data_IF_164310558936
#
_entry.id   IF_164310558936
#
_cell.length_a   1.000
_cell.length_b   1.000
_cell.length_c   1.000
_cell.angle_alpha   90.00
_cell.angle_beta   90.00
_cell.angle_gamma   90.00
#
_symmetry.space_group_name_H-M   'P 1'
#
loop_
_entity.id
_entity.type
_entity.pdbx_description
1 polymer ?
#
# COMPACT_ATOMS: atom_id res chain seq x y z
N UNK A 1 34.24 15.71 -34.33
CA UNK A 1 32.68 15.46 -34.58
C UNK A 1 32.39 14.19 -34.91
N UNK A 2 32.54 13.01 -35.10
CA UNK A 2 31.93 11.75 -35.43
C UNK A 2 31.66 10.45 -34.56
N UNK A 3 32.12 10.50 -33.46
CA UNK A 3 31.99 9.88 -32.09
C UNK A 3 31.01 10.38 -31.20
N UNK A 4 29.88 11.44 -31.56
CA UNK A 4 28.90 10.96 -30.92
C UNK A 4 27.11 10.64 -31.74
N UNK A 5 27.58 10.18 -32.76
CA UNK A 5 26.54 9.25 -33.30
C UNK A 5 26.33 7.63 -33.08
N UNK A 6 27.53 7.18 -32.56
CA UNK A 6 27.18 5.90 -32.10
C UNK A 6 26.92 5.29 -31.16
N UNK A 7 26.24 6.75 -30.28
CA UNK A 7 25.96 5.92 -28.90
C UNK A 7 24.32 6.09 -28.87
N UNK A 8 23.87 7.11 -29.57
CA UNK A 8 22.21 6.98 -30.24
C UNK A 8 21.68 5.86 -30.84
N UNK A 9 22.29 5.18 -31.46
CA UNK A 9 22.04 3.54 -32.52
C UNK A 9 21.74 2.69 -31.02
N UNK A 10 22.98 2.49 -30.28
CA UNK A 10 22.94 1.88 -29.25
C UNK A 10 21.44 1.84 -28.43
N UNK A 11 21.33 3.19 -27.88
CA UNK A 11 20.67 2.98 -27.14
C UNK A 11 18.44 3.25 -27.81
N UNK A 12 18.77 3.59 -29.26
CA UNK A 12 17.77 2.56 -30.16
C UNK A 12 17.45 1.35 -29.93
N UNK A 13 18.53 0.71 -30.63
CA UNK A 13 17.97 -1.00 -30.15
C UNK A 13 17.97 -1.38 -28.60
N UNK A 14 18.15 -0.85 -27.79
CA UNK A 14 18.39 -1.23 -26.62
C UNK A 14 16.98 -1.26 -26.07
N UNK A 15 15.70 -0.25 -26.51
CA UNK A 15 14.46 0.60 -26.56
C UNK A 15 13.47 -0.43 -27.55
N UNK A 16 14.04 -0.62 -28.32
CA UNK A 16 13.33 -2.07 -29.48
C UNK A 16 13.18 -3.22 -28.61
N UNK A 17 14.39 -3.51 -28.38
CA UNK A 17 14.26 -5.13 -28.16
C UNK A 17 13.34 -5.19 -26.23
N UNK A 18 13.93 -4.18 -25.37
CA UNK A 18 12.45 -4.00 -23.89
C UNK A 18 11.59 -3.81 -24.63
N UNK A 19 11.12 -3.18 -25.61
CA UNK A 19 9.63 -3.16 -26.02
C UNK A 19 8.93 -4.64 -26.43
N UNK A 20 9.95 -5.64 -27.28
CA UNK A 20 9.55 -6.75 -27.47
C UNK A 20 9.78 -7.94 -26.65
N UNK A 21 10.73 -7.55 -25.05
CA UNK A 21 10.54 -8.24 -24.40
C UNK A 21 9.44 -7.65 -23.46
N UNK A 22 8.94 -6.93 -23.20
CA UNK A 22 7.69 -6.55 -22.11
C UNK A 22 7.07 -7.75 -23.26
N UNK A 23 6.18 -7.02 -24.53
CA UNK A 23 5.47 -7.13 -25.07
C UNK A 23 5.52 -9.05 -24.99
N UNK A 24 6.71 -9.85 -25.12
CA UNK A 24 7.12 -10.84 -24.97
C UNK A 24 5.95 -11.21 -23.52
N UNK A 25 6.74 -10.92 -22.79
CA UNK A 25 6.29 -11.02 -21.19
C UNK A 25 4.91 -11.00 -20.74
N UNK A 26 4.49 -9.81 -21.34
CA UNK A 26 2.96 -9.53 -21.04
C UNK A 26 2.22 -10.94 -22.48
N UNK A 27 2.52 -11.19 -23.30
CA UNK A 27 2.12 -12.10 -24.05
C UNK A 27 2.45 -13.85 -23.33
N UNK A 28 3.27 -13.34 -22.52
CA UNK A 28 3.31 -14.70 -21.62
C UNK A 28 2.39 -14.92 -20.60
N UNK A 29 2.51 -13.74 -20.09
CA UNK A 29 1.48 -13.61 -18.60
C UNK A 29 0.09 -13.83 -19.32
N UNK A 30 -0.52 -13.51 -20.47
CA UNK A 30 -1.77 -13.41 -21.16
C UNK A 30 -2.37 -14.48 -21.10
N UNK A 31 -0.99 -15.31 -21.80
CA UNK A 31 -1.01 -16.85 -22.69
C UNK A 31 -1.61 -18.00 -21.27
N UNK A 32 -0.42 -17.77 -20.24
CA UNK A 32 -0.75 -18.57 -19.23
C UNK A 32 -2.26 -18.46 -18.24
N UNK A 33 -2.40 -17.22 -18.67
CA UNK A 33 -4.18 -16.80 -18.16
C UNK A 33 -5.30 -17.10 -18.87
N UNK A 34 -5.13 -17.96 -19.77
CA UNK A 34 -5.68 -18.32 -20.83
C UNK A 34 -5.83 -19.80 -21.10
N UNK A 35 -5.97 -20.01 -19.47
CA UNK A 35 -6.35 -21.78 -19.11
C UNK A 35 -7.69 -21.96 -19.04
N UNK A 36 -8.46 -22.58 -20.51
CA UNK A 36 -9.40 -23.05 -20.87
C UNK A 36 -10.44 -23.10 -20.13
N UNK A 37 -11.52 -22.08 -19.44
CA UNK A 37 -12.45 -22.21 -18.99
C UNK A 37 -12.72 -20.86 -18.65
N UNK A 38 -12.25 -19.15 -19.32
CA UNK A 38 -12.45 -18.25 -18.85
C UNK A 38 -13.27 -17.35 -19.88
N UNK A 39 -13.51 -18.38 -21.09
CA UNK A 39 -15.04 -17.48 -21.84
C UNK A 39 -16.08 -17.30 -21.63
N UNK A 40 -16.51 -17.76 -20.15
CA UNK A 40 -17.78 -17.27 -19.16
C UNK A 40 -17.74 -15.58 -19.11
N UNK A 41 -17.57 -14.84 -20.42
CA UNK A 41 -17.93 -13.54 -20.16
C UNK A 41 -19.09 -13.42 -19.91
N UNK A 42 -19.99 -14.15 -20.11
CA UNK A 42 -21.45 -14.11 -19.16
C UNK A 42 -21.48 -14.39 -17.72
N UNK A 43 -20.45 -15.04 -17.04
CA UNK A 43 -20.57 -15.39 -15.71
C UNK A 43 -19.69 -13.74 -15.11
N UNK A 44 -18.90 -13.45 -15.78
CA UNK A 44 -18.56 -11.89 -15.61
C UNK A 44 -19.48 -10.39 -14.93
N UNK A 45 -20.34 -10.63 -16.21
CA UNK A 45 -21.43 -9.83 -16.98
C UNK A 45 -22.37 -9.49 -15.40
N UNK A 46 -22.89 -10.82 -15.20
CA UNK A 46 -23.78 -11.32 -13.98
C UNK A 46 -23.52 -11.15 -12.82
N UNK A 47 -21.90 -11.37 -12.51
CA UNK A 47 -21.15 -11.11 -11.03
C UNK A 47 -20.98 -9.41 -10.93
N UNK A 48 -20.76 -8.81 -12.13
CA UNK A 48 -20.85 -7.42 -12.20
C UNK A 48 -22.23 -6.83 -11.86
N UNK A 49 -23.52 -7.18 -12.45
CA UNK A 49 -23.97 -6.92 -12.04
C UNK A 49 -24.98 -7.51 -10.13
N UNK A 50 -24.46 -8.69 -10.04
CA UNK A 50 -24.87 -9.17 -8.74
C UNK A 50 -23.92 -8.06 -7.56
N UNK A 51 -22.29 -7.51 -8.33
CA UNK A 51 -22.16 -7.05 -7.22
C UNK A 51 -22.22 -5.46 -7.34
N UNK A 52 -22.92 -4.74 -8.49
CA UNK A 52 -23.65 -3.51 -8.54
C UNK A 52 -24.76 -3.59 -7.76
N UNK A 53 -25.51 -4.82 -7.60
CA UNK A 53 -26.52 -4.73 -6.70
C UNK A 53 -26.41 -5.00 -5.09
N UNK A 54 -25.37 -4.95 -4.56
CA UNK A 54 -24.70 -5.18 -3.20
C UNK A 54 -24.38 -3.94 -2.84
N UNK A 55 -23.87 -3.39 -4.00
CA UNK A 55 -22.86 -2.20 -3.91
C UNK A 55 -24.41 -1.01 -3.54
N UNK A 56 -25.91 -1.21 -4.39
CA UNK A 56 -26.69 -0.34 -3.91
C UNK A 56 -27.38 -0.36 -2.58
N UNK A 57 -27.63 -1.96 -2.42
CA UNK A 57 -28.33 -2.28 -1.14
C UNK A 57 -27.16 -1.65 0.13
N UNK A 58 -26.16 -2.33 -0.04
CA UNK A 58 -25.14 -1.37 1.27
C UNK A 58 -24.91 0.38 1.01
N UNK A 59 -25.57 0.65 0.04
CA UNK A 59 -25.31 2.13 0.05
C UNK A 59 -27.15 2.81 0.62
N UNK A 60 -28.15 1.71 0.50
CA UNK A 60 -29.15 2.38 1.18
C UNK A 60 -29.17 1.60 2.67
N UNK A 61 -28.49 0.83 2.99
CA UNK A 61 -28.12 0.96 4.72
C UNK A 61 -27.60 2.08 5.34
N UNK A 62 -26.42 2.39 4.80
CA UNK A 62 -25.67 3.34 4.85
C UNK A 62 -26.76 4.52 5.31
N UNK A 63 -26.94 4.76 4.52
CA UNK A 63 -28.27 5.89 4.16
C UNK A 63 -29.31 5.81 5.63
N UNK A 64 -29.66 4.51 5.42
CA UNK A 64 -31.01 4.31 6.54
C UNK A 64 -30.26 4.80 8.00
N UNK A 65 -29.16 4.44 8.55
CA UNK A 65 -28.15 4.45 9.61
C UNK A 65 -27.80 5.97 9.97
N UNK A 66 -27.82 6.84 8.88
CA UNK A 66 -27.51 8.31 8.79
C UNK A 66 -29.14 9.03 8.80
N UNK A 67 -30.06 8.42 8.40
CA UNK A 67 -31.37 8.93 8.42
C UNK A 67 -31.75 8.81 9.99
N UNK A 68 -31.37 7.82 11.01
CA UNK A 68 -31.82 7.60 11.93
C UNK A 68 -31.67 9.01 12.90
N UNK A 69 -32.49 9.58 13.23
CA UNK A 69 -32.11 11.02 14.40
C UNK A 69 -31.59 9.97 15.41
N UNK A 70 -30.79 10.86 15.80
CA UNK A 70 -29.65 10.86 17.05
C UNK A 70 -30.31 10.21 18.51
N UNK A 71 -29.96 8.87 18.89
CA UNK A 71 -30.57 8.44 19.99
C UNK A 71 -30.00 9.89 21.22
N UNK A 72 -31.70 10.42 21.27
CA UNK A 72 -31.11 11.08 23.31
C UNK A 72 -30.55 10.00 23.99
N UNK A 73 -29.50 10.79 23.95
CA UNK A 73 -28.33 9.89 25.26
C UNK A 73 -29.09 9.63 26.70
N UNK A 74 -29.40 9.23 27.18
CA UNK A 74 -29.91 9.60 28.68
C UNK A 74 -28.80 9.92 29.58
N UNK A 75 -29.06 10.92 30.25
CA UNK A 75 -28.08 12.33 30.64
C UNK A 75 -27.54 11.51 32.12
N UNK A 76 -25.85 11.47 31.67
CA UNK A 76 -25.92 9.92 33.06
C UNK A 76 -26.26 10.98 34.80
N UNK A 77 -27.22 10.32 35.12
CA UNK A 77 -27.41 10.35 36.95
C UNK A 77 -26.33 10.26 37.80
N UNK A 78 -25.82 11.34 38.00
CA UNK A 78 -24.67 11.57 38.87
C UNK A 78 -24.79 10.38 40.18
N UNK A 79 -24.11 9.59 40.81
CA UNK A 79 -23.76 9.53 42.58
C UNK A 79 -23.81 10.63 43.20
N UNK A 80 -25.68 10.14 44.15
CA UNK A 80 -25.55 11.33 44.92
C UNK A 80 -24.15 10.72 45.77
N UNK A 81 -23.42 11.34 46.54
CA UNK A 81 -22.66 11.47 47.76
C UNK A 81 -22.88 10.96 48.99
N UNK A 82 -22.48 10.08 49.91
CA UNK A 82 -22.83 9.93 50.96
C UNK A 82 -22.40 10.71 52.10
N UNK A 83 -23.79 10.98 53.06
CA UNK A 83 -23.80 12.42 54.58
C UNK A 83 -22.52 12.24 54.45
N UNK A 84 -21.72 13.07 55.08
CA UNK A 84 -20.66 12.94 56.02
C UNK A 84 -20.67 12.71 57.21
N UNK A 85 -20.13 12.06 57.57
CA UNK A 85 -20.05 11.86 59.52
C UNK A 85 -18.91 12.54 59.91
N UNK A 86 -19.35 13.32 61.13
CA UNK A 86 -18.73 14.30 61.47
C UNK A 86 -17.99 13.77 62.33
N UNK A 87 -16.63 13.72 62.58
CA UNK A 87 -15.36 13.47 63.34
C UNK A 87 -15.11 14.98 63.99
N UNK A 88 -14.39 15.17 65.48
CA UNK A 88 -13.88 16.43 65.80
C UNK A 88 -12.49 16.28 65.79
N UNK A 89 -11.63 17.71 65.73
CA UNK A 89 -10.45 17.63 64.96
C UNK A 89 -9.26 17.82 65.13
N UNK A 90 -8.18 16.95 64.34
CA UNK A 90 -7.07 16.62 64.90
C UNK A 90 -6.01 18.23 63.82
N UNK A 91 -5.51 19.32 64.67
CA UNK A 91 -5.19 19.92 64.03
C UNK A 91 -3.71 19.98 63.21
N UNK A 92 -3.41 20.43 61.92
CA UNK A 92 -2.73 19.96 61.21
C UNK A 92 -2.29 21.54 60.38
N UNK A 93 -1.27 22.09 60.18
CA UNK A 93 -1.00 23.32 59.65
C UNK A 93 -1.69 23.62 58.45
N UNK A 94 -1.96 24.48 58.20
CA UNK A 94 -1.83 25.81 56.64
C UNK A 94 -0.62 25.95 56.16
N UNK A 95 -0.30 24.80 55.56
CA UNK A 95 0.69 25.56 54.30
C UNK A 95 0.09 26.43 52.69
N UNK A 96 0.30 27.71 53.53
CA UNK A 96 0.04 28.48 52.34
C UNK A 96 0.48 28.42 50.63
N UNK A 97 -0.31 27.89 50.24
CA UNK A 97 0.08 27.63 48.77
C UNK A 97 0.17 28.87 47.90
N UNK A 98 1.36 29.90 47.27
CA UNK A 98 1.21 31.08 46.91
C UNK A 98 0.70 31.17 45.06
N UNK A 99 -0.01 32.09 44.95
CA UNK A 99 -0.94 32.44 44.11
C UNK A 99 0.28 32.68 43.02
N UNK A 100 -0.18 32.34 41.46
CA UNK A 100 0.82 32.23 40.57
C UNK A 100 1.82 33.57 40.25
N UNK A 101 2.79 33.77 39.64
CA UNK A 101 3.44 34.68 39.83
C UNK A 101 3.11 35.71 38.38
N UNK A 102 2.89 36.77 38.26
CA UNK A 102 2.85 37.47 37.15
C UNK A 102 4.30 37.50 36.49
N UNK A 103 3.99 36.75 35.17
CA UNK A 103 5.30 36.85 34.02
C UNK A 103 5.53 38.53 33.21
N UNK A 104 6.34 39.29 34.15
CA UNK A 104 6.40 40.77 33.03
C UNK A 104 6.73 40.53 31.46
N UNK A 105 6.23 41.06 30.57
CA UNK A 105 6.33 40.79 29.26
C UNK A 105 7.66 41.31 29.37
N UNK A 106 8.67 40.66 29.03
CA UNK A 106 9.69 40.98 28.03
C UNK A 106 9.68 41.19 26.81
N UNK A 107 9.74 42.60 26.08
CA UNK A 107 10.35 43.04 24.71
C UNK A 107 11.43 42.55 24.35
N UNK A 108 11.62 41.67 23.09
CA UNK A 108 12.91 41.57 22.87
C UNK A 108 13.48 42.64 22.11
N UNK A 109 14.37 43.33 22.07
CA UNK A 109 15.05 44.23 22.10
C UNK A 109 15.37 44.19 20.48
N UNK A 110 14.75 45.14 19.41
CA UNK A 110 14.95 44.76 17.92
C UNK A 110 16.37 45.09 17.74
N UNK A 111 16.97 44.14 16.04
CA UNK A 111 17.74 43.85 16.11
C UNK A 111 18.60 45.27 15.66
N UNK A 112 19.57 46.05 16.52
CA UNK A 112 20.52 47.15 15.88
C UNK A 112 20.88 46.54 14.76
N UNK A 113 21.17 47.16 13.57
CA UNK A 113 22.18 47.07 12.79
C UNK A 113 23.14 47.85 12.98
N UNK A 114 24.45 47.85 13.16
CA UNK A 114 25.69 48.51 13.15
C UNK A 114 25.80 48.51 12.09
N UNK A 115 25.93 49.50 11.30
CA UNK A 115 26.50 50.57 10.13
C UNK A 115 27.74 50.59 10.26
N UNK A 116 28.85 49.58 10.25
CA UNK A 116 30.07 50.37 10.08
C UNK A 116 30.98 50.01 8.71
N UNK A 117 31.04 50.85 7.83
CA UNK A 117 31.82 50.69 6.63
C UNK A 117 33.02 50.80 7.30
N UNK A 118 34.14 50.17 6.60
CA UNK A 118 35.30 50.73 6.17
C UNK A 118 36.13 49.33 6.16
N UNK A 119 36.03 48.46 4.54
CA UNK A 119 37.34 49.24 4.05
C UNK A 119 38.48 47.91 4.87
N UNK A 120 38.87 46.66 4.12
CA UNK A 120 39.63 45.95 3.71
C UNK A 120 39.81 45.02 2.80
N UNK A 121 40.70 44.92 2.00
CA UNK A 121 41.10 44.48 0.94
C UNK A 121 41.53 42.81 1.09
N UNK A 122 40.43 41.78 0.92
CA UNK A 122 40.78 40.28 0.89
C UNK A 122 39.80 40.31 -0.59
N UNK A 123 40.92 39.17 -1.24
CA UNK A 123 40.17 38.69 -2.24
C UNK A 123 39.22 37.65 -2.35
N UNK A 124 37.78 38.40 -2.79
CA UNK A 124 36.36 37.44 -2.61
C UNK A 124 37.23 35.55 -3.26
N UNK A 125 37.26 34.36 -1.94
CA UNK A 125 37.53 33.42 -2.68
C UNK A 125 36.34 33.18 -3.19
N UNK A 126 35.63 32.70 -4.51
CA UNK A 126 34.62 32.28 -5.28
C UNK A 126 33.75 31.89 -4.32
N UNK A 127 32.57 32.11 -3.84
CA UNK A 127 31.39 31.39 -3.09
C UNK A 127 30.56 30.27 -3.85
N UNK A 128 31.18 29.94 -5.28
CA UNK A 128 30.82 28.93 -5.98
C UNK A 128 31.41 27.14 -5.63
N UNK A 129 31.27 27.32 -4.72
CA UNK A 129 31.87 25.67 -4.09
C UNK A 129 30.90 25.37 -3.20
N UNK A 130 30.43 25.91 -2.98
CA UNK A 130 29.13 25.74 -1.82
C UNK A 130 28.15 24.19 -2.20
N UNK A 131 28.37 23.20 -2.05
CA UNK A 131 27.16 22.08 -2.36
C UNK A 131 26.67 22.18 -3.65
N UNK A 132 27.49 21.41 -4.74
CA UNK A 132 26.21 20.82 -5.77
C UNK A 132 24.80 20.50 -4.80
N UNK A 133 23.70 20.30 -5.67
CA UNK A 133 22.76 20.18 -4.31
C UNK A 133 22.59 18.80 -5.04
N UNK A 134 22.83 18.26 -4.05
CA UNK A 134 22.73 16.47 -3.90
C UNK A 134 21.98 16.31 -5.34
N UNK A 135 21.83 16.00 -5.83
CA UNK A 135 20.58 15.65 -7.58
C UNK A 135 19.94 14.20 -6.52
N UNK A 136 18.78 14.46 -6.11
CA UNK A 136 18.08 13.41 -6.03
C UNK A 136 18.00 12.39 -7.12
N UNK A 137 18.33 11.24 -6.67
CA UNK A 137 18.05 10.24 -8.00
C UNK A 137 16.75 9.92 -8.42
N UNK A 138 15.69 10.65 -7.59
CA UNK A 138 14.10 10.48 -7.80
C UNK A 138 13.75 11.04 -9.36
N UNK A 139 12.96 10.30 -10.06
CA UNK A 139 12.67 11.04 -11.10
C UNK A 139 11.37 10.91 -10.54
N UNK A 140 10.50 11.85 -10.47
CA UNK A 140 9.07 12.31 -10.48
C UNK A 140 8.24 12.30 -11.94
N UNK A 141 7.99 10.55 -12.06
CA UNK A 141 7.42 10.82 -13.90
C UNK A 141 6.70 9.07 -13.17
N UNK A 142 6.43 9.18 -13.89
CA UNK A 142 5.64 7.43 -14.55
C UNK A 142 6.91 6.46 -14.65
N UNK A 143 6.58 5.68 -14.21
CA UNK A 143 7.16 4.17 -14.13
C UNK A 143 6.53 2.80 -14.38
N UNK A 144 7.06 1.99 -14.62
CA UNK A 144 6.76 0.67 -15.10
C UNK A 144 7.45 -0.68 -14.84
N UNK A 145 6.62 -1.50 -13.90
CA UNK A 145 7.69 -2.51 -13.13
C UNK A 145 7.24 -4.01 -13.18
N UNK A 146 8.30 -4.66 -12.75
CA UNK A 146 7.99 -6.63 -12.96
C UNK A 146 7.99 -7.14 -11.63
N UNK A 147 7.16 -7.43 -10.53
CA UNK A 147 7.16 -8.37 -9.79
C UNK A 147 7.26 -9.73 -9.67
N UNK A 148 7.82 -10.17 -8.79
CA UNK A 148 8.06 -11.67 -8.49
C UNK A 148 7.74 -11.92 -7.12
N UNK A 149 7.34 -12.76 -6.50
CA UNK A 149 7.29 -12.89 -4.82
C UNK A 149 7.63 -14.07 -4.59
N UNK A 150 7.47 -14.92 -3.31
CA UNK A 150 7.42 -16.11 -2.68
C UNK A 150 5.94 -15.92 -1.79
N UNK A 151 4.77 -16.66 -1.97
CA UNK A 151 3.92 -16.51 -1.19
C UNK A 151 3.40 -17.68 -0.29
N UNK A 152 3.60 -17.07 0.74
CA UNK A 152 3.33 -18.06 2.26
C UNK A 152 2.18 -18.21 2.92
N UNK A 153 0.77 -18.75 2.19
CA UNK A 153 -0.44 -19.23 2.01
C UNK A 153 -0.87 -18.91 3.88
N UNK A 154 -1.84 -18.40 4.42
CA UNK A 154 -2.29 -19.09 5.54
C UNK A 154 -3.32 -19.85 4.89
N UNK A 155 -4.09 -20.59 6.02
CA UNK A 155 -5.09 -21.67 5.93
C UNK A 155 -6.33 -21.02 5.82
N UNK A 156 -6.53 -21.60 4.18
CA UNK A 156 -7.86 -21.28 3.43
C UNK A 156 -9.23 -22.33 3.90
N UNK A 157 -10.47 -21.99 3.52
CA UNK A 157 -11.28 -22.72 3.40
C UNK A 157 -12.46 -22.84 2.45
N UNK A 158 -12.98 -24.10 2.16
CA UNK A 158 -13.83 -24.12 0.47
C UNK A 158 -15.62 -24.04 1.20
N UNK A 159 -16.51 -23.23 1.26
CA UNK A 159 -18.14 -23.68 1.32
C UNK A 159 -18.43 -24.51 0.82
N UNK A 160 -19.25 -25.62 0.83
CA UNK A 160 -19.97 -26.36 0.72
C UNK A 160 -21.40 -26.18 0.51
N UNK A 161 -22.10 -25.78 -0.27
CA UNK A 161 -23.26 -25.08 -0.63
C UNK A 161 -24.62 -25.81 0.45
N UNK A 162 -25.15 -24.97 1.34
CA UNK A 162 -26.56 -25.61 2.57
C UNK A 162 -25.50 -25.41 3.97
N UNK A 163 -24.69 -24.61 3.68
CA UNK A 163 -24.34 -24.05 5.53
C UNK A 163 -23.73 -25.09 6.83
N UNK A 164 -23.62 -26.49 6.45
CA UNK A 164 -23.21 -27.01 7.52
C UNK A 164 -22.00 -28.14 6.84
N UNK A 165 -21.28 -27.83 5.80
CA UNK A 165 -20.00 -28.11 5.16
C UNK A 165 -18.83 -27.36 4.84
N UNK A 166 -17.58 -27.04 4.89
CA UNK A 166 -16.93 -26.61 4.61
C UNK A 166 -15.73 -27.25 5.03
N UNK A 167 -14.76 -27.69 4.07
CA UNK A 167 -13.04 -28.51 3.91
C UNK A 167 -12.06 -26.93 4.35
N UNK A 168 -11.41 -27.42 5.17
CA UNK A 168 -9.92 -26.56 5.49
C UNK A 168 -8.99 -26.72 4.50
N UNK A 169 -8.37 -26.18 3.39
CA UNK A 169 -7.43 -26.13 2.63
C UNK A 169 -6.57 -25.59 3.25
N UNK A 170 -5.02 -26.16 3.69
CA UNK A 170 -3.67 -26.03 3.98
C UNK A 170 -3.05 -25.54 2.55
N UNK A 171 -2.86 -24.99 2.37
CA UNK A 171 -1.99 -24.48 0.87
C UNK A 171 -0.47 -24.57 1.58
N UNK A 172 1.12 -25.29 0.55
CA UNK A 172 2.00 -24.86 0.25
C UNK A 172 1.99 -23.48 -0.03
N UNK A 173 3.46 -23.44 -0.08
CA UNK A 173 4.26 -22.43 -0.23
C UNK A 173 4.03 -22.12 -2.20
N UNK A 174 3.75 -20.73 -1.89
CA UNK A 174 3.16 -20.38 -4.07
C UNK A 174 4.31 -19.24 -4.05
N UNK A 175 3.49 -19.14 -5.11
CA UNK A 175 4.83 -17.97 -6.20
C UNK A 175 3.63 -16.75 -6.91
N UNK A 176 4.16 -15.26 -7.04
CA UNK A 176 3.46 -14.50 -7.59
C UNK A 176 4.59 -13.51 -8.70
N UNK A 177 3.74 -13.87 -10.00
CA UNK A 177 4.16 -12.79 -10.95
C UNK A 177 3.56 -11.71 -11.19
N UNK A 178 3.93 -10.76 -11.58
CA UNK A 178 2.89 -9.48 -11.74
C UNK A 178 3.71 -8.50 -12.43
N UNK A 179 3.02 -7.50 -12.99
CA UNK A 179 3.30 -5.94 -13.49
C UNK A 179 2.65 -4.96 -13.02
N UNK A 180 3.77 -3.95 -12.55
CA UNK A 180 3.27 -2.64 -11.94
C UNK A 180 3.16 -1.43 -13.42
N UNK A 181 2.11 -0.66 -12.92
CA UNK A 181 2.30 0.85 -13.29
C UNK A 181 2.44 1.58 -12.52
N UNK A 182 2.90 2.46 -12.37
CA UNK A 182 2.65 3.90 -11.31
C UNK A 182 3.32 5.51 -11.75
N UNK A 183 2.47 6.10 -10.99
CA UNK A 183 3.08 7.35 -11.02
C UNK A 183 3.80 8.06 -9.47
N UNK A 184 5.22 8.70 -9.35
CA UNK A 184 5.95 9.22 -8.50
C UNK A 184 5.13 10.37 -8.39
N UNK A 185 4.87 10.90 -7.33
CA UNK A 185 4.76 12.22 -6.73
C UNK A 185 6.00 12.88 -5.99
N UNK A 186 6.90 12.32 -5.18
CA UNK A 186 7.71 12.51 -4.39
C UNK A 186 7.63 11.82 -3.09
N UNK A 187 6.48 12.16 -1.82
CA UNK A 187 6.05 11.49 -0.90
C UNK A 187 5.40 10.36 -0.79
N UNK A 188 4.47 10.35 -2.05
CA UNK A 188 3.20 9.45 -2.08
C UNK A 188 3.58 9.09 -3.91
N UNK A 189 3.50 7.23 -3.92
CA UNK A 189 3.57 6.83 -5.18
C UNK A 189 1.65 6.63 -5.28
N UNK A 190 1.49 6.00 -6.31
CA UNK A 190 0.18 5.35 -7.12
C UNK A 190 0.32 4.69 -7.87
N UNK A 191 0.54 3.83 -7.83
CA UNK A 191 0.27 2.25 -8.38
C UNK A 191 -0.68 1.54 -9.01
N UNK A 192 -0.81 0.67 -10.19
CA UNK A 192 -2.02 -0.20 -10.63
C UNK A 192 -1.13 -1.44 -10.57
N UNK A 193 -1.82 -2.28 -10.00
CA UNK A 193 -1.08 -3.78 -10.55
C UNK A 193 -1.44 -5.00 -11.03
N UNK A 194 -1.27 -5.54 -11.84
CA UNK A 194 -1.59 -7.28 -12.48
C UNK A 194 -1.09 -8.27 -12.18
N UNK A 195 -1.47 -9.10 -11.06
CA UNK A 195 -0.78 -10.33 -10.32
C UNK A 195 -1.33 -11.58 -10.76
N UNK A 196 -0.34 -12.58 -11.21
CA UNK A 196 -0.83 -13.69 -11.28
C UNK A 196 -0.49 -14.57 -9.74
N UNK A 197 -1.24 -15.43 -9.15
CA UNK A 197 -1.10 -16.12 -8.00
C UNK A 197 -1.02 -17.21 -7.79
N UNK A 198 -0.05 -18.15 -7.73
CA UNK A 198 -0.53 -19.69 -7.86
C UNK A 198 0.00 -20.33 -6.53
N UNK A 199 -1.02 -21.00 -6.32
CA UNK A 199 -1.15 -21.83 -5.29
C UNK A 199 -1.44 -23.20 -4.98
N UNK A 200 -0.33 -24.32 -4.37
CA UNK A 200 -0.41 -25.45 -4.62
C UNK A 200 -0.77 -26.02 -2.85
N UNK A 201 -1.98 -27.42 -3.10
CA UNK A 201 -2.33 -28.06 -2.21
C UNK A 201 -1.36 -28.42 -1.53
N UNK A 202 -1.21 -28.59 0.21
CA UNK A 202 -0.24 -29.09 0.63
C UNK A 202 -0.55 -30.61 0.64
N UNK A 203 -1.48 -31.17 1.45
CA UNK A 203 -2.04 -32.85 1.27
C UNK A 203 -3.09 -33.05 0.12
N UNK A 204 -3.32 -32.35 -0.95
CA UNK A 204 -4.01 -33.16 -2.47
C UNK A 204 -3.47 -32.65 -3.59
N UNK A 205 -4.82 -32.87 -4.55
CA UNK A 205 -4.32 -32.54 -6.02
C UNK A 205 -4.99 -31.56 -6.49
N UNK A 206 -5.52 -30.79 -5.22
CA UNK A 206 -6.03 -29.29 -5.68
C UNK A 206 -4.90 -27.85 -5.68
N UNK A 207 -5.31 -27.40 -6.66
CA UNK A 207 -4.64 -25.81 -6.84
C UNK A 207 -5.53 -24.50 -6.06
N UNK A 208 -4.99 -23.43 -6.22
CA UNK A 208 -5.36 -22.11 -6.26
C UNK A 208 -5.03 -21.39 -7.56
N UNK A 209 -5.80 -20.54 -8.35
CA UNK A 209 -4.90 -19.77 -8.98
C UNK A 209 -6.02 -18.49 -8.59
N UNK A 210 -5.01 -17.31 -8.57
CA UNK A 210 -5.68 -16.03 -7.86
C UNK A 210 -5.03 -14.34 -9.08
N UNK A 211 -6.00 -13.89 -9.20
CA UNK A 211 -5.84 -12.85 -10.49
C UNK A 211 -6.40 -11.85 -9.90
N UNK A 212 -5.62 -10.94 -8.87
CA UNK A 212 -5.82 -9.72 -8.61
C UNK A 212 -5.05 -8.58 -9.58
N UNK A 213 -6.63 -7.81 -9.20
CA UNK A 213 -5.64 -6.16 -10.17
C UNK A 213 -6.29 -5.12 -9.03
N UNK A 214 -4.67 -4.83 -8.36
CA UNK A 214 -4.81 -3.97 -7.19
C UNK A 214 -4.34 -2.40 -7.67
N UNK A 215 -5.38 -1.32 -6.96
CA UNK A 215 -4.40 0.21 -7.02
C UNK A 215 -3.99 -0.09 -5.82
N UNK A 216 -3.04 0.98 -5.48
CA UNK A 216 -2.12 0.90 -4.27
C UNK A 216 -2.02 2.35 -4.19
N UNK A 217 -1.76 3.11 -2.90
CA UNK A 217 -0.97 4.27 -2.80
C UNK A 217 0.17 4.08 -1.59
N UNK A 218 1.24 4.44 -1.80
CA UNK A 218 2.26 4.06 -1.13
C UNK A 218 2.96 5.40 -0.83
N UNK A 219 2.96 5.58 0.44
CA UNK A 219 4.28 6.25 1.07
C UNK A 219 5.19 6.18 1.31
N UNK A 220 6.85 6.90 0.59
CA UNK A 220 7.99 7.20 0.92
C UNK A 220 8.78 7.91 1.58
N UNK A 221 9.68 7.68 2.41
CA UNK A 221 10.58 7.77 3.26
C UNK A 221 11.90 7.71 2.70
N UNK A 222 12.17 9.05 2.20
CA UNK A 222 13.58 8.66 1.46
C UNK A 222 14.77 8.95 2.96
N UNK A 223 15.98 8.05 2.87
CA UNK A 223 17.02 7.55 4.31
C UNK A 223 17.97 7.53 3.47
N UNK A 224 18.97 8.87 3.29
CA UNK A 224 19.88 9.09 2.38
C UNK A 224 19.42 9.15 0.91
N UNK A 225 20.70 9.13 -0.06
CA UNK A 225 20.13 9.08 -1.73
C UNK A 225 19.68 7.54 -2.47
N UNK A 226 19.45 6.39 -1.99
CA UNK A 226 20.06 5.91 -2.26
C UNK A 226 18.70 4.67 -1.88
N UNK A 227 18.71 4.71 -0.63
CA UNK A 227 17.50 3.87 0.29
C UNK A 227 16.16 4.81 0.41
N UNK A 228 14.72 3.83 0.36
CA UNK A 228 13.47 4.52 0.35
C UNK A 228 12.71 3.81 1.14
N UNK A 229 12.66 3.86 2.18
CA UNK A 229 11.55 3.27 2.99
C UNK A 229 9.80 3.45 2.89
N UNK A 230 9.02 2.59 2.56
CA UNK A 230 7.96 2.28 2.00
C UNK A 230 7.03 1.90 2.65
N UNK A 231 6.27 2.61 2.55
CA UNK A 231 4.48 1.70 3.46
C UNK A 231 3.48 2.03 2.86
N UNK A 232 2.40 1.12 2.55
CA UNK A 232 1.18 1.60 1.14
C UNK A 232 0.41 0.88 1.69
N UNK A 233 -1.40 0.54 1.38
CA UNK A 233 -2.15 0.33 0.88
C UNK A 233 -2.72 -0.12 -0.07
N UNK A 234 -2.92 -1.12 -0.22
CA UNK A 234 -4.13 -1.24 -1.60
C UNK A 234 -5.43 -1.83 -1.73
N UNK A 235 -5.92 -1.73 -2.90
CA UNK A 235 -7.07 -2.22 -2.77
C UNK A 235 -7.53 -2.71 -4.12
N UNK A 236 -8.32 -3.62 -4.53
CA UNK A 236 -8.93 -4.16 -5.79
C UNK A 236 -9.95 -4.86 -5.81
N UNK A 237 -9.79 -6.03 -7.41
CA UNK A 237 -10.62 -7.08 -7.43
C UNK A 237 -9.74 -8.00 -8.00
N UNK A 238 -10.44 -9.02 -6.99
CA UNK A 238 -9.88 -10.57 -7.50
C UNK A 238 -10.61 -11.75 -7.55
N UNK A 239 -9.91 -12.22 -9.29
CA UNK A 239 -10.38 -13.11 -9.67
C UNK A 239 -9.90 -14.62 -9.22
N UNK A 240 -10.55 -15.41 -8.01
CA UNK A 240 -10.14 -16.45 -7.70
C UNK A 240 -10.40 -17.92 -8.41
N UNK A 241 -9.93 -18.88 -8.75
CA UNK A 241 -9.89 -19.85 -9.02
C UNK A 241 -9.64 -21.26 -8.41
N UNK A 242 -10.40 -22.12 -7.72
CA UNK A 242 -9.70 -23.14 -6.69
C UNK A 242 -10.19 -24.16 -7.48
N UNK A 243 -8.97 -25.12 -7.04
CA UNK A 243 -9.79 -26.63 -7.41
C UNK A 243 -9.68 -27.19 -6.33
N UNK A 244 -10.56 -28.45 -6.43
CA UNK A 244 -10.29 -28.91 -4.85
C UNK A 244 -11.47 -30.19 -5.42
N UNK A 245 -10.36 -31.33 -5.44
CA UNK A 245 -10.97 -32.98 -5.54
C UNK A 245 -12.08 -33.12 -6.76
N UNK A 246 -11.10 -32.30 -8.04
CA UNK A 246 -11.61 -32.62 -9.27
C UNK A 246 -12.78 -31.23 -9.92
N UNK A 247 -13.50 -30.55 -8.54
CA UNK A 247 -14.62 -29.42 -8.85
C UNK A 247 -13.74 -28.46 -8.43
N UNK A 248 -14.12 -27.92 -9.74
CA UNK A 248 -13.81 -26.12 -10.19
C UNK A 248 -14.67 -24.89 -9.18
N UNK A 249 -13.63 -24.13 -7.67
CA UNK A 249 -14.62 -22.92 -7.74
C UNK A 249 -13.95 -21.90 -7.72
N UNK A 250 -14.78 -21.37 -8.56
CA UNK A 250 -14.62 -19.95 -9.06
C UNK A 250 -15.54 -18.76 -8.68
N UNK A 251 -14.76 -17.68 -7.70
CA UNK A 251 -14.95 -16.51 -7.48
C UNK A 251 -14.43 -15.16 -8.00
N UNK A 252 -15.74 -13.69 -8.00
CA UNK A 252 -14.25 -12.30 -7.93
C UNK A 252 -15.57 -11.87 -6.47
N UNK A 253 -13.92 -11.36 -6.11
CA UNK A 253 -14.10 -10.89 -4.57
C UNK A 253 -13.27 -9.23 -4.32
N UNK A 254 -13.49 -8.72 -3.29
CA UNK A 254 -12.67 -7.68 -3.55
C UNK A 254 -11.59 -8.62 -2.39
N UNK A 255 -10.27 -7.34 -2.80
CA UNK A 255 -8.82 -7.77 -2.04
C UNK A 255 -8.33 -6.48 -1.36
N UNK A 256 -7.74 -6.58 -0.50
CA UNK A 256 -6.97 -5.27 0.34
C UNK A 256 -5.41 -6.23 0.49
N UNK A 257 -4.34 -4.89 0.02
CA UNK A 257 -3.12 -5.07 0.63
C UNK A 257 -2.29 -4.56 1.48
N UNK A 258 -1.59 -4.70 2.46
CA UNK A 258 -0.74 -4.05 3.28
C UNK A 258 0.59 -4.21 2.76
N UNK A 259 1.50 -3.03 2.55
CA UNK A 259 2.80 -3.26 2.06
C UNK A 259 3.46 -2.31 2.84
N UNK A 260 5.02 -2.77 3.64
CA UNK A 260 6.24 -2.18 4.13
C UNK A 260 7.25 -3.13 3.76
N UNK A 261 8.15 -2.06 2.79
CA UNK A 261 9.40 -2.54 2.06
C UNK A 261 10.41 -1.62 2.63
N UNK A 262 11.24 -1.98 1.57
CA UNK A 262 12.39 -0.61 1.23
C UNK A 262 12.73 -1.01 -0.42
N UNK A 263 12.56 0.02 -1.05
CA UNK A 263 13.61 0.35 -2.14
C UNK A 263 15.01 0.83 -2.05
N UNK A 264 15.66 0.49 -3.35
CA UNK A 264 17.38 0.76 -3.55
C UNK A 264 17.10 1.51 -4.50
N UNK A 265 17.94 2.33 -5.00
CA UNK A 265 17.87 3.33 -6.39
C UNK A 265 19.09 2.47 -6.83
N UNK A 266 19.46 1.99 -8.10
CA UNK A 266 20.25 1.39 -8.73
C UNK A 266 20.81 2.89 -9.38
N UNK A 267 20.04 3.48 -10.26
CA UNK A 267 20.66 4.40 -11.26
C UNK A 267 19.30 5.81 -11.19
N UNK A 268 19.41 6.63 -12.48
CA UNK A 268 18.32 7.17 -12.53
C UNK A 268 17.44 6.70 -12.98
N UNK A 269 16.93 5.97 -13.50
CA UNK A 269 16.15 4.93 -13.95
C UNK A 269 15.52 3.51 -13.70
N UNK A 270 16.03 3.15 -12.80
CA UNK A 270 16.35 1.71 -12.35
C UNK A 270 15.85 1.66 -10.59
N UNK A 271 15.05 1.54 -10.50
CA UNK A 271 14.85 0.86 -8.88
C UNK A 271 14.48 -1.05 -8.29
N UNK A 272 15.47 -1.06 -7.31
CA UNK A 272 14.91 -2.16 -7.03
C UNK A 272 14.33 -2.03 -5.74
N UNK A 273 12.57 -3.14 -5.19
CA UNK A 273 12.48 -2.53 -3.74
C UNK A 273 12.24 -4.61 -3.99
N UNK A 274 12.26 -4.61 -2.17
CA UNK A 274 11.96 -5.59 -1.34
C UNK A 274 10.67 -5.03 -0.77
N UNK A 275 9.71 -5.71 -1.00
CA UNK A 275 8.40 -5.22 0.23
C UNK A 275 7.83 -6.56 0.62
N UNK A 276 7.48 -6.73 1.92
CA UNK A 276 6.53 -7.51 2.16
C UNK A 276 5.29 -6.97 2.34
N UNK A 277 4.53 -8.04 2.14
CA UNK A 277 2.84 -7.67 1.92
C UNK A 277 2.24 -8.32 2.42
N UNK A 278 0.92 -8.13 2.81
CA UNK A 278 0.01 -9.02 3.75
C UNK A 278 -1.36 -8.62 2.44
N UNK A 279 -1.65 -9.47 2.18
CA UNK A 279 -2.62 -10.34 0.99
C UNK A 279 -3.72 -10.71 1.83
N UNK A 280 -4.80 -9.91 1.35
CA UNK A 280 -6.49 -10.98 1.89
C UNK A 280 -7.67 -10.58 0.79
N UNK A 281 -8.04 -11.68 0.71
CA UNK A 281 -9.41 -11.55 0.17
C UNK A 281 -10.28 -11.30 1.09
N UNK A 282 -12.06 -10.48 0.55
CA UNK A 282 -13.17 -10.67 0.83
C UNK A 282 -13.94 -11.83 0.94
N UNK A 283 -14.13 -12.56 2.30
CA UNK A 283 -15.29 -14.00 1.70
C UNK A 283 -16.14 -13.39 0.31
N UNK A 284 -16.23 -14.48 -0.87
CA UNK A 284 -16.85 -14.68 -1.54
C UNK A 284 -18.25 -15.87 -1.00
N UNK A 285 -18.85 -16.06 -1.87
CA UNK A 285 -19.79 -17.50 -2.08
C UNK A 285 -19.58 -18.47 -1.26
N UNK A 286 -18.67 -19.19 -2.66
CA UNK A 286 -17.86 -20.28 -2.55
C UNK A 286 -16.73 -20.36 -1.37
N UNK A 287 -16.33 -19.88 -1.17
CA UNK A 287 -14.62 -19.71 -0.69
C UNK A 287 -14.67 -18.29 1.21
N UNK A 288 -14.01 -19.36 1.45
CA UNK A 288 -14.09 -18.45 2.66
C UNK A 288 -12.51 -17.41 2.42
N UNK A 289 -12.92 -16.11 2.86
CA UNK A 289 -11.26 -15.58 2.82
C UNK A 289 -10.04 -16.24 2.74
N UNK A 290 -9.39 -15.34 1.65
CA UNK A 290 -7.95 -16.07 1.07
C UNK A 290 -7.06 -15.31 1.58
N UNK A 291 -6.45 -15.41 2.57
CA UNK A 291 -4.92 -14.73 3.44
C UNK A 291 -3.56 -15.35 2.86
N UNK A 292 -2.72 -14.43 2.57
CA UNK A 292 -1.16 -15.06 2.32
C UNK A 292 -0.24 -13.62 2.85
N UNK A 293 1.02 -14.26 3.57
CA UNK A 293 2.00 -13.16 3.48
C UNK A 293 3.07 -13.20 2.35
N UNK A 294 3.47 -12.46 1.85
CA UNK A 294 4.18 -12.12 0.42
C UNK A 294 5.06 -11.57 0.59
N UNK A 295 6.17 -12.45 0.17
CA UNK A 295 7.79 -11.23 0.21
C UNK A 295 8.15 -11.18 -1.41
N UNK A 296 8.11 -9.80 -1.56
CA UNK A 296 7.73 -9.13 -2.86
C UNK A 296 9.37 -8.62 -3.31
N UNK A 297 9.69 -8.79 -4.43
CA UNK A 297 11.38 -8.05 -4.93
C UNK A 297 10.20 -7.59 -6.54
N UNK A 298 10.61 -6.04 -6.44
CA UNK A 298 10.05 -5.42 -7.71
C UNK A 298 10.74 -4.56 -8.14
N UNK A 299 11.39 -4.53 -9.67
CA UNK A 299 12.57 -4.16 -10.69
C UNK A 299 10.94 -3.27 -11.30
N UNK A 300 12.17 -1.89 -11.09
CA UNK A 300 10.78 -0.39 -11.70
C UNK A 300 11.27 0.42 -12.32
N UNK A 301 11.02 0.65 -13.36
CA UNK A 301 11.51 1.64 -14.30
C UNK A 301 11.30 2.74 -14.45
N UNK A 302 11.82 3.70 -14.43
CA UNK A 302 11.22 5.18 -14.18
C UNK A 302 11.32 5.84 -16.20
N UNK A 303 10.25 6.29 -16.71
CA UNK A 303 10.13 6.70 -17.87
C UNK A 303 9.92 7.93 -18.30
#
# INVERSE_FOLDING_TARGET
MLKSMSCFYAISRMRIGFLAFLLLVSALVFSTAQDKNINDYSSLENRARSLSQRLNAHEALIAEILSRPDPISPKPSTPTPPSPQIDPPASQSLESVAPPGFMPGGRLPAPQYDQSQDSDTSTPTPVSQWEQPDVSLRNNGYYLGLIGASVLPLDGAVRWGGGMGGASMQFEKGYLAGVLMGRDFGFIRVESEHNTIHYDQKNGSGSAAVHPVLFRCIFEKEIGDRVDLRAGIGSGISLAQLNYAGKVFGGMSFCYDFLLGAGIRLNEALALNLDYRYFLTAASEDFKRLQSNLLTASLQFDL
#
